data_IF_835589106701
#
_entry.id   IF_835589106701
#
_cell.length_a   1.000
_cell.length_b   1.000
_cell.length_c   1.000
_cell.angle_alpha   90.00
_cell.angle_beta   90.00
_cell.angle_gamma   90.00
#
_symmetry.space_group_name_H-M   'P 1'
#
loop_
_entity.id
_entity.type
_entity.pdbx_description
1 polymer ?
#
# COMPACT_ATOMS: atom_id res chain seq x y z
N UNK A 1 7.54 -25.12 16.41
CA UNK A 1 8.41 -23.98 16.08
C UNK A 1 9.02 -22.80 17.02
N UNK A 2 8.08 -21.99 17.02
CA UNK A 2 8.30 -20.96 17.47
C UNK A 2 9.00 -21.37 19.32
N UNK A 3 8.30 -21.85 19.76
CA UNK A 3 8.56 -22.42 21.43
C UNK A 3 9.74 -22.86 21.50
N UNK A 4 9.91 -24.20 20.76
CA UNK A 4 10.63 -24.83 20.38
C UNK A 4 12.16 -24.07 20.69
N UNK A 5 12.24 -22.82 19.49
CA UNK A 5 13.12 -21.71 19.47
C UNK A 5 13.92 -20.99 20.57
N UNK A 6 12.75 -20.37 21.69
CA UNK A 6 12.89 -20.01 22.87
C UNK A 6 13.29 -20.62 23.57
N UNK A 7 12.53 -22.16 23.77
CA UNK A 7 13.37 -22.89 24.89
C UNK A 7 14.86 -23.52 24.39
N UNK A 8 14.63 -23.86 23.37
CA UNK A 8 16.45 -24.47 23.02
C UNK A 8 17.50 -23.19 23.27
N UNK A 9 17.00 -21.63 22.78
CA UNK A 9 17.76 -20.64 23.30
C UNK A 9 17.15 -19.62 23.81
N UNK A 10 17.65 -19.90 25.24
CA UNK A 10 16.81 -19.15 26.22
C UNK A 10 17.40 -17.47 25.55
N UNK A 11 16.81 -16.38 26.21
CA UNK A 11 17.16 -14.95 25.57
C UNK A 11 16.84 -14.66 24.45
N UNK A 12 16.54 -15.51 23.40
CA UNK A 12 16.53 -15.24 22.11
C UNK A 12 15.29 -14.22 21.65
N UNK A 13 15.25 -13.34 21.02
CA UNK A 13 14.57 -12.17 20.25
C UNK A 13 13.63 -12.80 18.82
N UNK A 14 12.77 -12.53 18.83
CA UNK A 14 11.90 -12.87 17.30
C UNK A 14 11.01 -11.32 16.30
N UNK A 15 11.30 -11.95 15.27
CA UNK A 15 10.05 -11.40 14.32
C UNK A 15 9.55 -12.31 13.27
N UNK A 16 8.12 -11.78 13.38
CA UNK A 16 6.76 -11.93 12.09
C UNK A 16 6.93 -10.91 11.28
N UNK A 17 7.13 -10.68 10.26
CA UNK A 17 6.82 -9.95 9.19
C UNK A 17 6.09 -10.29 8.11
N UNK A 18 4.47 -9.92 8.46
CA UNK A 18 3.17 -10.22 7.21
C UNK A 18 2.97 -8.98 6.31
N UNK A 19 2.45 -9.04 5.21
CA UNK A 19 2.21 -7.74 4.45
C UNK A 19 0.81 -7.57 4.82
N UNK A 20 -0.07 -7.88 5.92
CA UNK A 20 -1.31 -7.34 6.30
C UNK A 20 -1.60 -7.07 7.53
N UNK A 21 -2.01 -5.92 7.72
CA UNK A 21 -1.84 -5.36 9.10
C UNK A 21 -3.17 -6.02 9.46
N UNK A 22 -4.15 -6.72 9.07
CA UNK A 22 -5.10 -7.54 9.55
C UNK A 22 -4.78 -8.89 10.39
N UNK A 23 -3.22 -9.14 9.00
CA UNK A 23 -2.92 -10.61 9.35
C UNK A 23 -2.49 -10.86 11.48
N UNK A 24 -1.47 -9.21 10.96
CA UNK A 24 -0.85 -9.06 12.46
C UNK A 24 -1.97 -8.88 13.41
N UNK A 25 -2.55 -7.82 13.41
CA UNK A 25 -3.95 -7.52 14.08
C UNK A 25 -4.97 -9.10 14.78
N UNK A 26 -5.17 -9.79 13.77
CA UNK A 26 -5.41 -11.39 14.41
C UNK A 26 -4.51 -11.98 15.43
N UNK A 27 -3.23 -12.23 14.86
CA UNK A 27 -2.59 -12.79 15.11
C UNK A 27 -1.61 -12.48 16.66
N UNK A 28 -1.42 -11.18 16.84
CA UNK A 28 -1.39 -10.91 18.07
C UNK A 28 -1.70 -11.43 18.99
N UNK A 29 -2.76 -11.29 19.68
CA UNK A 29 -3.58 -12.27 20.64
C UNK A 29 -3.58 -13.63 20.33
N UNK A 30 -3.73 -14.12 19.63
CA UNK A 30 -3.57 -15.39 19.43
C UNK A 30 -1.68 -15.92 19.85
N UNK A 31 -0.91 -15.10 19.70
CA UNK A 31 0.18 -15.51 20.27
C UNK A 31 0.76 -15.14 21.41
N UNK A 32 0.31 -13.99 21.97
CA UNK A 32 0.01 -13.45 23.42
C UNK A 32 -0.93 -14.87 23.83
N UNK A 33 -1.84 -15.31 23.71
CA UNK A 33 -2.52 -16.34 24.53
C UNK A 33 -1.30 -17.67 24.50
N UNK A 34 -1.01 -18.12 23.43
CA UNK A 34 -0.09 -18.74 22.90
C UNK A 34 1.28 -19.29 24.40
N UNK A 35 1.76 -18.18 24.23
CA UNK A 35 2.77 -18.31 25.05
C UNK A 35 3.37 -17.30 25.99
N UNK A 36 1.99 -17.26 26.77
CA UNK A 36 1.77 -16.79 27.89
C UNK A 36 2.42 -17.25 28.88
N UNK A 37 2.24 -19.22 28.90
CA UNK A 37 2.59 -20.09 29.45
C UNK A 37 4.75 -20.30 29.61
N UNK A 38 5.24 -19.90 28.95
CA UNK A 38 6.38 -18.85 28.80
C UNK A 38 7.38 -18.09 29.18
N UNK A 39 6.07 -17.00 29.62
CA UNK A 39 6.27 -15.85 30.40
C UNK A 39 7.06 -14.59 29.36
N UNK A 40 6.85 -15.18 27.87
CA UNK A 40 7.17 -14.21 26.92
C UNK A 40 6.32 -13.25 26.24
N UNK A 41 6.79 -11.74 26.12
CA UNK A 41 6.10 -10.92 25.53
C UNK A 41 5.93 -10.80 24.04
N UNK A 42 4.83 -10.68 23.67
CA UNK A 42 4.38 -10.70 22.40
C UNK A 42 3.80 -8.71 22.06
N UNK A 43 4.46 -7.86 21.66
CA UNK A 43 4.77 -7.06 20.68
C UNK A 43 3.98 -7.22 19.31
N UNK A 44 3.61 -5.82 19.08
CA UNK A 44 3.03 -5.25 17.45
C UNK A 44 3.61 -4.00 17.12
N UNK A 45 3.81 -3.96 15.91
CA UNK A 45 4.45 -3.12 15.32
C UNK A 45 3.78 -3.00 13.31
N UNK A 46 2.58 -1.85 13.38
CA UNK A 46 2.17 -1.63 12.20
C UNK A 46 1.91 -0.32 11.70
N UNK A 47 1.38 -0.23 10.65
CA UNK A 47 0.77 1.29 10.29
C UNK A 47 -0.28 1.59 11.19
N UNK A 48 -1.04 1.11 11.94
CA UNK A 48 -2.00 1.37 12.91
C UNK A 48 -1.65 1.24 14.43
N UNK A 49 -0.66 0.69 14.88
CA UNK A 49 0.07 0.49 16.08
C UNK A 49 -0.02 1.81 16.68
N UNK A 50 -0.26 2.20 17.56
CA UNK A 50 -0.46 3.35 18.67
C UNK A 50 1.25 3.91 18.77
N UNK A 51 1.58 4.78 19.01
CA UNK A 51 2.99 5.20 19.87
C UNK A 51 3.89 3.95 21.03
N UNK A 52 2.67 4.38 21.82
CA UNK A 52 2.56 3.44 23.17
C UNK A 52 2.82 1.71 22.83
N UNK A 53 2.05 1.32 21.74
CA UNK A 53 2.40 -0.13 21.09
C UNK A 53 3.49 0.16 20.55
N UNK A 54 4.10 0.36 19.59
CA UNK A 54 5.16 0.82 18.76
C UNK A 54 6.42 0.43 19.83
N UNK A 55 6.36 1.96 20.84
CA UNK A 55 7.55 1.74 22.07
C UNK A 55 7.72 0.18 23.06
N UNK A 56 6.20 0.08 23.46
CA UNK A 56 6.21 -1.93 23.97
C UNK A 56 6.70 -2.83 23.20
N UNK A 57 6.86 -1.92 21.85
CA UNK A 57 7.03 -3.67 20.87
C UNK A 57 8.58 -3.87 20.90
N UNK A 58 9.29 -2.89 21.43
CA UNK A 58 11.32 -3.06 21.04
C UNK A 58 11.17 -3.59 22.59
N UNK A 59 10.76 -3.97 23.56
CA UNK A 59 11.14 -4.80 24.55
C UNK A 59 10.72 -5.87 24.15
N UNK A 60 9.58 -6.66 23.40
CA UNK A 60 9.02 -7.52 23.20
C UNK A 60 9.62 -8.88 23.26
N UNK A 61 9.29 -10.02 23.42
CA UNK A 61 10.32 -11.41 23.00
C UNK A 61 10.39 -12.02 21.58
N UNK A 62 9.09 -11.42 21.17
CA UNK A 62 8.51 -11.51 20.04
C UNK A 62 7.91 -10.46 19.71
N UNK A 63 8.03 -9.85 18.74
CA UNK A 63 7.24 -8.56 17.58
C UNK A 63 6.85 -9.22 16.49
N UNK A 64 5.50 -9.07 16.17
CA UNK A 64 4.52 -9.04 15.09
C UNK A 64 4.57 -7.71 13.87
N UNK A 65 5.01 -7.77 12.91
CA UNK A 65 4.68 -6.32 12.45
C UNK A 65 4.45 -6.94 10.56
N UNK A 66 4.56 -4.93 10.43
CA UNK A 66 4.32 -4.98 8.58
C UNK A 66 5.55 -4.76 8.35
N UNK A 67 5.66 -3.95 7.11
CA UNK A 67 7.01 -3.31 6.44
C UNK A 67 7.48 -2.20 7.24
N UNK A 68 6.36 -1.28 8.31
CA UNK A 68 7.23 -1.00 9.48
C UNK A 68 8.18 -1.27 10.23
N UNK A 69 8.48 -2.77 10.15
CA UNK A 69 9.83 -3.45 10.49
C UNK A 69 10.58 -2.99 9.60
N UNK A 70 10.72 -3.23 8.67
CA UNK A 70 11.66 -3.04 7.02
C UNK A 70 11.81 -1.56 7.67
N UNK A 71 12.62 -0.74 6.71
CA UNK A 71 12.93 0.74 7.14
C UNK A 71 12.33 1.61 8.45
N UNK A 72 12.22 1.30 9.10
CA UNK A 72 11.53 2.32 10.65
C UNK A 72 12.08 1.96 12.09
N UNK A 73 12.66 0.89 12.33
CA UNK A 73 13.01 0.16 13.54
C UNK A 73 13.92 -0.73 13.60
N UNK A 74 15.11 -0.79 14.54
CA UNK A 74 16.46 -1.81 14.43
C UNK A 74 16.06 -2.76 15.42
N UNK A 75 15.36 -3.83 15.57
CA UNK A 75 14.93 -4.93 16.38
C UNK A 75 15.95 -5.60 16.51
N UNK A 76 16.52 -6.10 17.64
CA UNK A 76 17.61 -7.15 18.18
C UNK A 76 17.13 -7.96 17.89
N UNK A 77 17.07 -9.19 16.76
CA UNK A 77 16.92 -10.52 16.58
C UNK A 77 17.72 -11.70 16.18
N UNK A 78 17.15 -12.22 16.78
CA UNK A 78 17.81 -13.92 16.47
C UNK A 78 17.23 -15.26 15.23
N UNK A 79 16.19 -14.52 15.63
CA UNK A 79 14.58 -15.34 14.78
C UNK A 79 13.59 -14.39 14.04
N UNK A 80 13.79 -15.39 13.03
CA UNK A 80 12.97 -14.30 11.93
C UNK A 80 12.11 -15.38 11.32
N UNK A 81 10.62 -14.95 11.26
CA UNK A 81 9.61 -15.55 10.29
C UNK A 81 9.27 -14.57 9.14
N UNK A 82 9.06 -14.66 8.19
CA UNK A 82 8.82 -13.59 7.27
C UNK A 82 8.18 -13.53 6.11
N UNK A 83 6.60 -13.17 5.27
CA UNK A 83 6.14 -13.29 4.21
C UNK A 83 7.19 -12.93 3.27
N UNK A 84 7.14 -13.33 1.56
CA UNK A 84 7.95 -12.80 0.67
C UNK A 84 7.28 -12.60 -0.58
N UNK A 85 6.80 -11.47 -1.33
CA UNK A 85 6.55 -11.36 -2.85
C UNK A 85 7.25 -11.17 -3.64
N UNK A 86 8.27 -10.63 -3.65
CA UNK A 86 9.37 -10.18 -4.22
C UNK A 86 10.81 -9.87 -3.87
N UNK A 87 11.86 -10.21 -4.72
CA UNK A 87 12.64 -10.06 -4.37
C UNK A 87 13.57 -9.51 -3.69
N UNK A 88 13.35 -7.77 -3.92
CA UNK A 88 13.51 -6.65 -2.63
C UNK A 88 13.05 -7.04 -1.90
N UNK A 89 11.58 -7.48 -0.99
CA UNK A 89 11.51 -7.96 0.19
C UNK A 89 11.75 -8.72 0.85
N UNK A 90 12.41 -9.98 0.27
CA UNK A 90 13.00 -11.54 0.65
C UNK A 90 14.32 -11.19 1.16
N UNK A 91 15.11 -9.63 0.58
CA UNK A 91 16.33 -9.55 0.88
C UNK A 91 16.26 -8.63 1.98
N UNK A 92 15.67 -7.79 2.08
CA UNK A 92 15.26 -6.25 3.35
C UNK A 92 14.91 -7.25 4.11
N UNK A 93 14.07 -8.24 4.50
CA UNK A 93 13.67 -8.72 5.42
C UNK A 93 14.78 -9.57 6.36
N UNK A 94 15.39 -10.63 5.03
CA UNK A 94 16.69 -11.28 5.70
C UNK A 94 17.27 -10.86 6.27
N UNK A 95 18.01 -9.68 5.38
CA UNK A 95 18.82 -8.39 6.16
C UNK A 95 18.47 -7.82 7.48
N UNK A 96 17.79 -8.45 8.34
CA UNK A 96 17.21 -7.74 9.23
C UNK A 96 17.65 -9.00 10.36
N UNK A 97 17.88 -10.12 10.02
CA UNK A 97 18.67 -10.53 10.95
C UNK A 97 20.35 -10.67 11.25
N UNK A 98 20.15 -10.99 11.96
CA UNK A 98 22.44 -10.67 11.86
C UNK A 98 22.78 -9.52 11.91
N UNK A 99 21.88 -8.47 12.51
CA UNK A 99 22.48 -7.14 12.22
C UNK A 99 23.36 -7.09 13.84
N UNK A 100 22.63 -7.79 14.91
CA UNK A 100 23.55 -7.55 16.17
C UNK A 100 23.70 -8.91 17.01
N UNK A 101 24.67 -9.13 18.05
CA UNK A 101 25.66 -10.65 18.13
C UNK A 101 24.55 -10.73 19.58
N UNK A 102 23.90 -9.55 19.77
CA UNK A 102 22.95 -9.46 21.16
C UNK A 102 22.07 -8.67 21.70
N UNK A 103 21.84 -8.17 22.82
CA UNK A 103 21.45 -7.75 23.30
C UNK A 103 21.38 -7.14 25.10
N UNK A 104 20.71 -6.23 25.45
CA UNK A 104 21.02 -5.53 26.89
C UNK A 104 19.79 -5.48 27.18
N UNK A 105 20.00 -6.16 28.71
CA UNK A 105 18.34 -6.14 29.85
C UNK A 105 19.42 -6.11 30.82
N UNK A 106 18.39 -4.86 31.78
CA UNK A 106 19.59 -4.82 33.63
C UNK A 106 20.40 -4.86 33.19
N UNK A 107 21.45 -4.31 32.24
CA UNK A 107 22.84 -4.51 32.60
C UNK A 107 23.19 -5.49 32.79
N UNK A 108 23.03 -5.96 32.22
CA UNK A 108 23.57 -7.51 31.49
C UNK A 108 23.18 -8.04 29.63
N UNK A 109 24.54 -8.26 29.17
CA UNK A 109 24.84 -8.35 28.00
C UNK A 109 24.19 -9.68 28.00
N UNK A 110 23.01 -10.15 27.02
CA UNK A 110 22.71 -11.49 26.50
C UNK A 110 22.92 -11.42 25.27
N UNK A 111 23.67 -12.56 25.18
CA UNK A 111 24.21 -12.83 23.51
C UNK A 111 23.38 -13.95 22.48
N UNK A 112 23.29 -14.04 21.51
CA UNK A 112 22.64 -15.16 20.32
C UNK A 112 23.36 -15.86 20.41
N UNK A 113 23.22 -17.09 20.38
CA UNK A 113 23.74 -18.13 20.41
C UNK A 113 23.42 -18.78 18.99
N UNK A 114 22.78 -18.33 18.37
CA UNK A 114 22.21 -18.51 16.45
C UNK A 114 21.53 -17.76 16.05
N UNK A 115 21.16 -17.68 14.78
CA UNK A 115 20.54 -16.88 14.10
C UNK A 115 19.56 -17.95 13.03
N UNK A 116 18.15 -17.82 12.55
CA UNK A 116 16.81 -18.60 12.11
C UNK A 116 16.46 -17.82 11.52
N UNK A 117 16.15 -18.01 10.23
CA UNK A 117 15.23 -17.52 9.75
C UNK A 117 14.00 -18.37 8.42
N UNK A 118 13.09 -18.41 8.90
CA UNK A 118 11.79 -18.71 7.95
C UNK A 118 11.39 -18.12 7.23
N UNK A 119 11.32 -17.90 5.31
CA UNK A 119 10.76 -17.54 4.59
C UNK A 119 9.49 -17.85 4.45
N UNK A 120 8.38 -17.45 4.34
CA UNK A 120 6.95 -17.89 3.32
C UNK A 120 6.80 -17.11 2.10
N UNK A 121 7.50 -18.13 1.05
CA UNK A 121 7.71 -17.78 -0.07
C UNK A 121 6.56 -18.34 -1.07
N UNK A 122 6.49 -18.04 -2.04
CA UNK A 122 5.26 -18.71 -3.36
C UNK A 122 5.69 -19.93 -3.66
N UNK A 123 4.73 -21.26 -3.95
CA UNK A 123 5.47 -22.18 -4.81
C UNK A 123 6.45 -22.11 -6.16
N UNK A 124 6.08 -20.98 -6.45
CA UNK A 124 6.73 -21.12 -7.66
C UNK A 124 8.99 -20.79 -7.88
N UNK A 125 9.14 -20.37 -6.63
CA UNK A 125 10.19 -20.07 -6.06
C UNK A 125 10.88 -21.36 -5.17
N UNK A 126 10.35 -21.53 -4.62
CA UNK A 126 10.81 -23.00 -4.13
C UNK A 126 10.79 -23.74 -5.28
N UNK A 127 9.89 -24.17 -6.03
CA UNK A 127 10.10 -25.07 -7.24
C UNK A 127 11.51 -24.87 -8.11
N UNK A 128 11.59 -23.61 -8.14
CA UNK A 128 12.68 -22.94 -9.26
C UNK A 128 14.39 -22.64 -8.23
N UNK A 129 13.88 -22.53 -6.97
CA UNK A 129 15.52 -22.94 -5.83
C UNK A 129 15.62 -24.17 -5.52
N UNK A 130 15.01 -24.87 -5.44
CA UNK A 130 15.16 -26.52 -4.94
C UNK A 130 14.80 -27.60 -5.95
N UNK A 131 14.10 -27.42 -6.91
CA UNK A 131 13.14 -28.84 -7.48
C UNK A 131 13.42 -28.88 -9.24
N UNK A 132 14.31 -27.68 -9.85
CA UNK A 132 15.03 -27.74 -11.22
C UNK A 132 16.04 -29.13 -11.34
N UNK A 133 16.58 -29.62 -12.76
CA UNK A 133 16.96 -30.22 -12.85
C UNK A 133 18.52 -29.92 -12.81
N UNK A 134 18.75 -29.17 -12.34
CA UNK A 134 20.19 -28.40 -11.62
C UNK A 134 19.86 -27.41 -10.91
N UNK A 135 19.37 -27.45 -9.67
CA UNK A 135 19.06 -26.42 -8.60
C UNK A 135 19.89 -25.64 -7.84
N UNK A 136 19.96 -24.06 -7.94
CA UNK A 136 21.07 -23.31 -7.64
C UNK A 136 21.06 -23.61 -6.01
N UNK A 137 20.14 -23.81 -5.49
CA UNK A 137 20.39 -24.41 -3.90
C UNK A 137 20.03 -25.69 -3.78
N UNK A 138 20.72 -26.34 -2.71
CA UNK A 138 20.72 -27.29 -2.14
C UNK A 138 20.44 -27.15 -0.47
N UNK A 139 19.70 -28.49 0.00
CA UNK A 139 19.46 -29.01 1.52
C UNK A 139 20.97 -28.70 2.50
N UNK A 140 20.82 -28.00 3.45
CA UNK A 140 21.92 -28.15 4.61
C UNK A 140 23.31 -27.96 3.76
N UNK A 141 23.36 -26.89 2.86
CA UNK A 141 24.49 -26.18 2.42
C UNK A 141 25.24 -24.59 2.72
N UNK A 142 26.14 -24.63 2.39
CA UNK A 142 26.10 -22.93 2.98
C UNK A 142 26.67 -22.09 1.76
N UNK A 143 25.88 -20.93 1.80
CA UNK A 143 26.10 -20.27 0.22
C UNK A 143 26.66 -18.66 1.14
N UNK A 144 27.09 -18.19 0.54
CA UNK A 144 27.85 -16.74 1.12
C UNK A 144 26.76 -15.83 0.22
N UNK A 145 26.09 -14.25 1.14
CA UNK A 145 25.47 -13.89 0.94
C UNK A 145 25.34 -13.17 -0.38
N UNK A 146 26.19 -12.94 -1.11
CA UNK A 146 26.38 -12.53 -2.52
C UNK A 146 25.66 -13.53 -3.98
N UNK A 147 25.93 -14.14 -3.24
CA UNK A 147 25.21 -15.28 -4.07
C UNK A 147 23.88 -15.86 -3.71
N UNK A 148 23.29 -15.53 -2.21
CA UNK A 148 22.23 -16.09 -2.13
C UNK A 148 21.28 -14.81 -2.70
N UNK A 149 21.58 -13.73 -2.83
CA UNK A 149 20.97 -12.30 -3.15
C UNK A 149 20.86 -12.38 -4.65
N UNK A 150 21.88 -12.82 -5.68
CA UNK A 150 21.75 -12.87 -6.81
C UNK A 150 21.11 -13.73 -7.22
N UNK A 151 20.77 -15.23 -6.81
CA UNK A 151 20.37 -16.12 -7.18
C UNK A 151 18.76 -16.02 -6.58
N UNK A 152 18.08 -15.16 -5.42
CA UNK A 152 16.57 -14.76 -4.86
C UNK A 152 16.33 -13.67 -6.04
N UNK A 153 17.49 -13.03 -7.18
CA UNK A 153 16.90 -11.81 -7.81
C UNK A 153 16.36 -12.93 -8.72
N UNK A 154 17.42 -13.42 -9.53
CA UNK A 154 16.94 -14.33 -10.86
C UNK A 154 15.76 -15.09 -10.83
N UNK A 155 15.76 -15.83 -9.31
CA UNK A 155 15.08 -16.87 -9.67
C UNK A 155 13.41 -16.15 -9.19
N UNK A 156 13.19 -15.23 -8.32
CA UNK A 156 12.10 -14.05 -8.40
C UNK A 156 11.89 -13.70 -9.74
N UNK A 157 10.33 -13.60 -9.66
CA UNK A 157 9.82 -12.43 -10.95
C UNK A 157 10.19 -11.19 -10.83
N UNK A 158 10.77 -10.78 -12.14
CA UNK A 158 11.14 -9.38 -12.00
C UNK A 158 9.75 -8.66 -12.10
N UNK A 159 9.26 -7.86 -10.78
CA UNK A 159 8.40 -7.05 -10.98
C UNK A 159 8.82 -5.49 -12.15
N UNK A 160 7.54 -4.98 -12.72
CA UNK A 160 8.15 -3.75 -13.42
C UNK A 160 8.48 -2.86 -12.50
N UNK A 161 9.56 -1.71 -13.22
CA UNK A 161 9.91 -0.39 -12.13
C UNK A 161 8.97 0.56 -13.05
N UNK A 162 8.31 0.44 -13.91
CA UNK A 162 7.79 1.88 -14.03
C UNK A 162 8.35 2.60 -14.78
N UNK A 163 9.48 2.83 -15.04
CA UNK A 163 10.36 3.86 -16.03
C UNK A 163 9.73 4.87 -16.85
N UNK A 164 8.71 4.30 -17.41
CA UNK A 164 7.94 5.24 -17.91
C UNK A 164 6.97 6.41 -17.44
N UNK A 165 6.95 5.97 -16.07
CA UNK A 165 6.30 7.20 -15.32
C UNK A 165 7.22 8.39 -14.99
N UNK A 166 8.36 8.29 -14.84
CA UNK A 166 9.21 9.91 -14.88
C UNK A 166 8.84 10.43 -15.64
N UNK A 167 8.81 9.97 -17.45
CA UNK A 167 8.74 10.54 -18.70
C UNK A 167 7.30 11.22 -18.38
N UNK A 168 6.24 10.41 -18.51
CA UNK A 168 5.13 10.73 -18.50
C UNK A 168 4.37 11.61 -17.34
N UNK A 169 4.34 11.46 -16.08
CA UNK A 169 4.05 12.19 -15.10
C UNK A 169 5.08 12.70 -14.36
N UNK A 170 6.19 12.19 -14.05
CA UNK A 170 7.36 13.62 -13.31
C UNK A 170 7.11 14.99 -14.27
N UNK A 171 7.04 14.70 -15.67
CA UNK A 171 6.77 16.17 -15.97
C UNK A 171 5.52 17.12 -15.40
N UNK A 172 4.50 16.59 -15.20
CA UNK A 172 3.44 17.26 -14.54
C UNK A 172 4.00 17.88 -13.44
N UNK A 173 4.18 17.06 -12.76
CA UNK A 173 4.77 17.48 -11.39
C UNK A 173 6.04 18.64 -11.50
N UNK A 174 6.98 18.26 -12.34
CA UNK A 174 7.75 19.83 -12.54
C UNK A 174 6.80 21.05 -13.06
N UNK A 175 6.12 20.89 -13.79
CA UNK A 175 5.60 21.70 -14.51
C UNK A 175 4.89 22.52 -13.24
N UNK A 176 4.09 22.16 -12.25
CA UNK A 176 3.41 22.52 -10.73
C UNK A 176 5.03 23.38 -10.17
N UNK A 177 5.69 22.98 -9.86
CA UNK A 177 6.90 23.11 -9.70
C UNK A 177 7.30 24.64 -10.05
N UNK A 178 7.36 24.82 -11.34
CA UNK A 178 7.78 25.79 -12.33
C UNK A 178 6.76 26.81 -12.11
N UNK A 179 5.05 27.02 -12.08
CA UNK A 179 4.06 27.36 -11.56
C UNK A 179 4.28 27.98 -10.15
N UNK A 180 4.54 27.38 -9.38
CA UNK A 180 4.95 28.28 -7.95
C UNK A 180 6.11 28.64 -7.65
N UNK A 181 6.80 28.93 -8.29
CA UNK A 181 8.18 29.71 -8.88
C UNK A 181 7.94 30.53 -9.70
N UNK A 182 6.99 30.75 -10.39
CA UNK A 182 6.14 31.79 -10.73
C UNK A 182 5.29 32.71 -10.33
N UNK A 183 5.24 32.54 -8.98
CA UNK A 183 4.40 33.35 -7.78
C UNK A 183 4.71 34.63 -7.96
N UNK A 184 4.00 35.89 -7.94
CA UNK A 184 4.66 36.98 -7.65
C UNK A 184 5.03 37.74 -6.75
N UNK A 185 4.92 36.50 -5.83
CA UNK A 185 5.83 37.28 -4.30
C UNK A 185 6.82 36.82 -4.42
N UNK A 186 7.39 35.48 -5.33
CA UNK A 186 8.99 35.04 -5.70
C UNK A 186 9.73 34.79 -7.27
N UNK A 187 9.00 35.78 -7.87
CA UNK A 187 9.58 35.11 -9.44
C UNK A 187 10.60 36.00 -10.03
N UNK A 188 10.64 37.20 -8.94
CA UNK A 188 11.95 38.02 -9.44
C UNK A 188 13.39 37.29 -8.58
N UNK A 189 13.54 37.12 -7.23
CA UNK A 189 14.25 36.56 -6.78
C UNK A 189 14.46 35.13 -7.50
N UNK A 190 13.73 34.01 -7.93
CA UNK A 190 13.91 32.88 -8.44
C UNK A 190 14.43 32.83 -9.98
N UNK A 191 14.00 34.01 -10.91
CA UNK A 191 13.76 34.10 -12.59
C UNK A 191 15.21 33.16 -12.93
N UNK A 192 16.55 33.52 -12.86
CA UNK A 192 17.74 32.28 -12.86
C UNK A 192 17.36 31.05 -12.66
N UNK A 193 17.07 30.66 -11.72
CA UNK A 193 17.13 29.02 -10.76
C UNK A 193 15.89 28.59 -11.58
N UNK A 194 14.75 29.39 -12.01
CA UNK A 194 13.39 28.99 -12.85
C UNK A 194 14.00 28.29 -14.45
N UNK A 195 14.62 29.22 -15.31
CA UNK A 195 14.91 28.62 -16.39
C UNK A 195 15.59 27.78 -16.50
N UNK A 196 16.65 27.66 -15.46
CA UNK A 196 17.30 26.53 -15.41
C UNK A 196 16.84 25.05 -15.04
N UNK A 197 15.91 25.40 -14.01
CA UNK A 197 15.02 24.29 -13.39
C UNK A 197 14.25 23.58 -14.69
N UNK A 198 13.81 24.16 -15.68
CA UNK A 198 12.53 24.47 -16.46
C UNK A 198 13.73 23.52 -17.74
N UNK A 199 14.82 23.82 -17.96
CA UNK A 199 15.55 23.17 -18.73
C UNK A 199 16.06 21.85 -18.59
N UNK A 200 16.44 21.85 -17.60
CA UNK A 200 16.64 20.24 -16.64
C UNK A 200 15.28 19.73 -16.80
N UNK A 201 14.45 19.67 -16.14
CA UNK A 201 13.03 19.26 -16.31
C UNK A 201 12.75 18.54 -18.11
N UNK A 202 12.81 19.69 -18.74
CA UNK A 202 12.90 19.10 -20.05
C UNK A 202 13.75 17.79 -20.52
N UNK A 203 15.16 18.38 -20.09
CA UNK A 203 16.06 17.22 -20.75
C UNK A 203 15.66 15.68 -20.09
N UNK A 204 15.54 15.69 -18.60
CA UNK A 204 14.88 14.75 -17.89
C UNK A 204 14.12 13.94 -18.38
N UNK A 205 12.85 14.76 -18.67
CA UNK A 205 11.69 14.16 -18.89
C UNK A 205 11.47 13.54 -20.33
N UNK A 206 12.45 14.23 -21.34
CA UNK A 206 12.46 14.87 -22.62
C UNK A 206 10.85 15.08 -23.21
N UNK A 207 10.11 16.32 -22.70
CA UNK A 207 9.28 16.46 -22.93
C UNK A 207 9.16 18.12 -22.25
N UNK A 208 8.26 19.36 -23.41
CA UNK A 208 8.34 19.92 -23.32
C UNK A 208 7.21 20.16 -21.73
N UNK A 209 7.83 21.55 -21.19
CA UNK A 209 6.97 21.77 -19.96
C UNK A 209 5.34 22.46 -20.89
N UNK A 210 5.90 23.29 -21.78
CA UNK A 210 4.58 23.94 -22.17
C UNK A 210 3.62 22.98 -22.72
N UNK A 211 3.94 21.82 -23.86
CA UNK A 211 2.87 20.70 -24.26
C UNK A 211 2.43 20.43 -22.94
N UNK A 212 3.07 20.22 -21.39
CA UNK A 212 2.25 19.47 -20.51
C UNK A 212 0.94 21.26 -19.83
N UNK A 213 1.71 21.85 -19.74
CA UNK A 213 0.56 23.17 -20.02
C UNK A 213 -0.69 22.86 -20.63
N UNK A 214 -0.59 22.40 -21.53
CA UNK A 214 -2.10 21.89 -22.57
C UNK A 214 -2.63 20.62 -22.19
N UNK A 215 -2.15 19.58 -22.02
CA UNK A 215 -2.60 18.47 -21.71
C UNK A 215 -3.21 18.75 -20.35
N UNK A 216 -2.70 19.52 -18.94
CA UNK A 216 -2.96 20.15 -17.87
C UNK A 216 -4.45 20.69 -17.98
N UNK A 217 -4.45 21.69 -19.15
CA UNK A 217 -5.39 22.46 -19.26
C UNK A 217 -6.84 22.04 -20.04
N UNK A 218 -6.54 21.08 -20.84
CA UNK A 218 -7.06 20.12 -21.43
C UNK A 218 -7.84 19.06 -20.10
N UNK A 219 -7.37 18.69 -19.11
CA UNK A 219 -8.06 17.97 -18.38
C UNK A 219 -8.87 19.00 -17.13
N UNK A 220 -8.31 19.83 -17.04
CA UNK A 220 -8.83 20.76 -16.24
C UNK A 220 -10.43 21.61 -16.75
N UNK A 221 -10.37 21.48 -18.21
CA UNK A 221 -11.43 21.93 -18.99
C UNK A 221 -12.53 20.87 -19.16
N UNK A 222 -12.36 19.33 -19.06
CA UNK A 222 -12.66 18.51 -19.38
C UNK A 222 -13.48 18.01 -17.50
N UNK A 223 -12.72 18.42 -16.81
CA UNK A 223 -13.28 17.95 -15.39
C UNK A 223 -14.22 18.81 -15.33
N UNK A 224 -14.42 20.49 -15.41
CA UNK A 224 -15.04 21.28 -15.79
C UNK A 224 -16.50 21.20 -16.32
N UNK A 225 -16.00 20.81 -17.40
CA UNK A 225 -17.60 20.12 -18.32
C UNK A 225 -18.47 19.11 -17.62
N UNK A 226 -17.57 17.91 -17.16
CA UNK A 226 -18.16 16.77 -16.34
C UNK A 226 -18.77 17.09 -15.23
N UNK A 227 -17.93 18.09 -14.45
CA UNK A 227 -18.22 17.80 -12.75
C UNK A 227 -19.46 19.12 -12.72
N UNK A 228 -19.17 20.45 -13.45
CA UNK A 228 -19.38 21.58 -13.02
C UNK A 228 -18.50 22.19 -11.85
N UNK A 229 -17.35 21.65 -11.73
CA UNK A 229 -16.30 22.01 -10.46
C UNK A 229 -15.22 22.56 -11.20
N UNK A 230 -14.16 23.82 -10.57
CA UNK A 230 -13.30 23.88 -10.77
C UNK A 230 -12.44 23.04 -10.43
N UNK A 231 -10.80 22.93 -10.78
CA UNK A 231 -10.29 21.99 -10.58
C UNK A 231 -9.19 21.00 -11.45
N UNK A 232 -8.35 20.09 -11.21
CA UNK A 232 -7.68 19.19 -12.22
C UNK A 232 -7.41 18.08 -11.20
N UNK A 233 -8.38 16.85 -11.16
CA UNK A 233 -8.16 16.14 -10.26
C UNK A 233 -7.16 15.20 -10.82
N UNK A 234 -6.89 14.89 -12.41
CA UNK A 234 -5.56 14.42 -13.24
C UNK A 234 -3.99 14.95 -12.34
N UNK A 235 -3.99 16.42 -12.76
CA UNK A 235 -2.88 16.98 -12.31
C UNK A 235 -2.53 16.95 -10.81
N UNK A 236 -3.49 17.25 -9.68
CA UNK A 236 -3.46 17.11 -8.37
C UNK A 236 -2.69 15.64 -7.89
N UNK A 237 -3.72 14.89 -8.74
CA UNK A 237 -2.86 13.35 -8.06
C UNK A 237 -1.29 13.63 -9.11
N UNK A 238 -0.99 13.59 -9.86
CA UNK A 238 0.29 13.79 -10.48
C UNK A 238 1.01 14.46 -10.08
N UNK A 239 0.62 15.71 -9.57
CA UNK A 239 1.66 16.32 -8.49
C UNK A 239 1.81 16.02 -7.28
N UNK A 240 0.68 15.07 -6.67
CA UNK A 240 1.08 15.04 -5.18
C UNK A 240 2.55 14.06 -4.71
N UNK A 241 2.78 14.56 -4.09
CA UNK A 241 4.76 13.96 -3.70
C UNK A 241 4.63 12.34 -3.42
N UNK A 242 3.33 11.66 -2.90
CA UNK A 242 3.29 10.72 -2.14
C UNK A 242 1.78 9.51 -2.19
N UNK A 243 1.13 10.62 -3.73
CA UNK A 243 0.04 9.60 -3.67
C UNK A 243 -1.05 10.34 -2.51
N UNK A 244 -2.35 10.91 -3.15
CA UNK A 244 -3.03 10.94 -1.79
C UNK A 244 -4.01 9.55 -2.43
N UNK A 245 -4.68 8.90 -1.47
CA UNK A 245 -5.35 8.05 -1.95
C UNK A 245 -7.02 8.52 -2.02
N UNK A 246 -7.64 8.53 -2.84
CA UNK A 246 -9.31 8.92 -2.61
C UNK A 246 -10.47 7.81 -2.20
N UNK A 247 -9.73 6.89 -1.69
CA UNK A 247 -10.22 6.04 -1.11
C UNK A 247 -10.16 5.92 0.56
N UNK A 248 -9.35 6.88 0.78
CA UNK A 248 -8.68 6.70 2.57
C UNK A 248 -10.27 7.37 3.48
N UNK A 249 -10.28 6.55 4.42
CA UNK A 249 -11.69 6.92 4.99
C UNK A 249 -10.95 7.31 6.87
N UNK A 250 -11.46 8.04 7.04
CA UNK A 250 -11.36 8.44 8.93
C UNK A 250 -11.71 7.44 9.62
N UNK A 251 -10.82 6.62 10.53
CA UNK A 251 -10.41 5.65 11.16
C UNK A 251 -11.00 5.85 12.86
N UNK A 252 -12.23 5.40 13.53
CA UNK A 252 -12.23 5.78 15.18
C UNK A 252 -11.58 4.49 15.73
N UNK A 253 -10.65 4.03 16.08
CA UNK A 253 -10.47 2.45 16.62
C UNK A 253 -11.38 2.43 17.95
N UNK A 254 -12.39 1.52 18.06
CA UNK A 254 -12.70 1.27 19.68
C UNK A 254 -11.78 0.05 20.08
N UNK A 255 -10.71 -0.22 19.38
CA UNK A 255 -9.77 -1.57 20.35
C UNK A 255 -8.88 -0.73 20.08
N UNK A 256 -8.74 0.21 20.28
CA UNK A 256 -7.18 1.38 20.81
C UNK A 256 -7.37 1.69 22.60
N UNK A 257 -6.78 1.38 22.98
CA UNK A 257 -6.82 2.06 24.44
C UNK A 257 -6.88 3.15 24.89
N UNK A 258 -5.55 4.13 24.23
CA UNK A 258 -5.30 5.14 23.93
C UNK A 258 -6.11 5.85 23.29
N UNK A 259 -6.95 6.75 23.78
CA UNK A 259 -7.70 7.54 23.02
C UNK A 259 -7.57 8.52 22.47
N UNK A 260 -6.63 9.00 22.40
CA UNK A 260 -5.98 10.28 21.88
C UNK A 260 -5.16 9.45 20.30
N UNK A 261 -5.05 8.25 20.88
CA UNK A 261 -4.76 7.67 19.31
C UNK A 261 -5.78 6.82 18.49
N UNK A 262 -6.76 6.48 19.12
CA UNK A 262 -7.91 5.94 17.58
C UNK A 262 -8.10 6.74 16.67
N UNK A 263 -8.01 7.63 16.82
CA UNK A 263 -8.08 8.60 15.28
C UNK A 263 -7.04 8.47 14.44
N UNK A 264 -7.29 7.85 13.04
CA UNK A 264 -6.34 6.90 12.29
C UNK A 264 -7.16 7.12 10.76
N UNK A 265 -6.01 6.71 9.82
CA UNK A 265 -6.53 6.95 8.40
C UNK A 265 -6.46 5.03 7.81
N UNK A 266 -7.40 4.76 7.31
CA UNK A 266 -7.45 3.46 6.45
C UNK A 266 -8.10 3.20 5.40
N UNK A 267 -7.48 2.70 4.53
CA UNK A 267 -8.02 2.91 2.75
C UNK A 267 -9.36 1.70 2.66
N UNK A 268 -10.51 2.13 2.05
CA UNK A 268 -11.45 1.27 1.78
C UNK A 268 -11.31 -0.15 1.36
N UNK A 269 -10.56 -0.50 0.53
CA UNK A 269 -10.36 -1.63 0.29
C UNK A 269 -9.76 -2.35 1.22
N UNK A 270 -9.25 -2.10 2.37
CA UNK A 270 -8.65 -2.68 3.99
C UNK A 270 -9.58 -3.15 4.95
N UNK A 271 -10.33 -1.89 4.78
CA UNK A 271 -12.02 -1.85 5.67
C UNK A 271 -12.74 -3.14 5.25
N UNK A 272 -13.23 -2.95 3.98
CA UNK A 272 -13.95 -3.70 3.20
C UNK A 272 -13.46 -5.22 3.47
N UNK A 273 -12.50 -5.39 3.10
CA UNK A 273 -11.68 -7.05 3.34
C UNK A 273 -11.68 -7.17 4.61
N UNK A 274 -11.68 -6.45 5.60
CA UNK A 274 -10.74 -7.42 7.20
C UNK A 274 -11.52 -6.84 8.09
N UNK A 275 -12.59 -5.18 7.90
CA UNK A 275 -12.91 -5.03 9.04
C UNK A 275 -14.59 -4.86 9.57
N UNK A 276 -14.87 -4.89 11.09
CA UNK A 276 -16.25 -4.83 11.22
C UNK A 276 -16.31 -2.95 11.62
N UNK A 277 -17.45 -2.69 11.05
CA UNK A 277 -16.95 -1.14 11.52
C UNK A 277 -18.77 -0.82 11.75
N UNK A 278 -18.65 0.42 12.19
CA UNK A 278 -20.12 1.27 12.06
C UNK A 278 -19.84 2.67 11.10
N UNK A 279 -20.78 3.22 10.39
CA UNK A 279 -20.47 4.17 10.13
C UNK A 279 -21.22 5.55 10.95
N UNK A 280 -20.17 6.69 10.74
CA UNK A 280 -19.74 7.44 11.48
C UNK A 280 -20.36 8.94 10.65
N UNK A 281 -20.53 10.14 10.88
CA UNK A 281 -21.02 10.99 10.12
C UNK A 281 -19.51 12.14 10.45
N UNK A 282 -19.15 12.57 9.93
CA UNK A 282 -18.03 13.32 9.66
C UNK A 282 -18.11 14.74 10.66
N UNK A 283 -19.10 14.99 10.73
CA UNK A 283 -19.55 16.29 12.19
C UNK A 283 -18.90 15.68 13.28
N UNK A 284 -19.48 14.33 13.96
CA UNK A 284 -19.85 13.54 15.20
C UNK A 284 -18.16 12.91 15.23
N UNK A 285 -17.61 12.98 14.20
CA UNK A 285 -16.08 12.13 13.88
C UNK A 285 -15.36 13.44 14.54
N UNK A 286 -15.47 14.92 14.03
CA UNK A 286 -14.35 16.07 14.57
C UNK A 286 -15.11 16.55 15.65
N UNK A 287 -16.29 16.54 15.83
CA UNK A 287 -16.30 17.02 17.46
C UNK A 287 -15.88 16.08 18.84
N UNK A 288 -15.81 14.87 18.52
CA UNK A 288 -15.45 13.86 19.18
C UNK A 288 -13.75 13.97 19.21
N UNK A 289 -12.90 14.17 18.16
CA UNK A 289 -11.76 14.40 17.95
C UNK A 289 -11.20 15.82 18.60
N UNK A 290 -12.44 16.87 18.70
CA UNK A 290 -11.73 18.43 19.34
C UNK A 290 -11.71 17.64 20.57
N UNK A 291 -13.01 17.17 21.18
CA UNK A 291 -13.20 16.94 22.53
C UNK A 291 -12.31 16.18 23.26
N UNK A 292 -11.71 15.25 22.90
CA UNK A 292 -10.75 14.48 23.22
C UNK A 292 -9.33 15.06 23.19
N UNK A 293 -9.43 15.66 22.30
CA UNK A 293 -8.06 16.80 21.94
C UNK A 293 -7.64 17.20 23.26
N UNK A 294 -9.24 17.93 23.95
CA UNK A 294 -9.55 19.20 24.87
C UNK A 294 -9.09 18.02 25.88
N UNK A 295 -9.93 17.30 26.78
CA UNK A 295 -9.51 16.18 27.73
C UNK A 295 -8.16 15.85 27.57
N UNK A 296 -8.06 15.92 26.85
CA UNK A 296 -6.38 14.42 27.01
C UNK A 296 -5.33 15.14 27.00
N UNK A 297 -5.51 16.86 26.23
CA UNK A 297 -4.56 17.41 26.09
C UNK A 297 -3.51 17.31 25.31
N UNK A 298 -3.59 16.15 24.62
CA UNK A 298 -2.48 15.92 23.06
C UNK A 298 -3.20 16.24 22.17
N UNK A 299 -2.85 17.26 20.97
CA UNK A 299 -3.09 17.28 19.96
C UNK A 299 -3.51 16.40 18.96
N UNK A 300 -4.93 16.61 18.52
CA UNK A 300 -5.06 15.73 16.82
C UNK A 300 -4.70 16.32 15.98
N UNK A 301 -3.90 15.59 14.87
CA UNK A 301 -3.69 16.38 13.78
C UNK A 301 -5.29 16.27 12.94
N UNK A 302 -5.62 17.35 12.56
CA UNK A 302 -7.31 17.26 11.67
C UNK A 302 -7.10 17.45 10.35
N UNK A 303 -5.77 18.03 9.64
CA UNK A 303 -5.74 18.08 8.07
C UNK A 303 -5.50 16.58 7.71
N UNK A 304 -4.90 15.67 8.39
CA UNK A 304 -5.27 14.26 7.97
C UNK A 304 -6.21 13.94 7.64
N UNK A 305 -7.54 13.85 7.86
CA UNK A 305 -9.03 13.93 7.56
C UNK A 305 -9.88 14.29 7.04
N UNK A 306 -9.25 15.91 6.05
CA UNK A 306 -9.76 16.84 5.63
C UNK A 306 -10.37 16.72 4.18
N UNK A 307 -10.04 15.21 3.03
CA UNK A 307 -10.51 14.67 2.05
C UNK A 307 -11.17 13.16 2.50
N UNK A 308 -11.64 12.83 3.56
CA UNK A 308 -11.33 11.28 3.49
C UNK A 308 -12.99 10.82 3.16
N UNK A 309 -13.27 9.60 2.37
CA UNK A 309 -14.33 9.16 1.69
C UNK A 309 -15.38 8.94 2.52
N UNK A 310 -15.00 8.46 3.56
CA UNK A 310 -15.85 8.00 5.16
C UNK A 310 -15.51 8.50 6.14
N UNK A 311 -16.25 8.27 7.16
CA UNK A 311 -15.91 8.55 8.83
C UNK A 311 -16.76 6.99 9.13
N UNK A 312 -15.53 6.33 10.38
CA UNK A 312 -16.19 5.14 10.26
C UNK A 312 -15.54 4.47 11.91
N UNK A 313 -16.48 3.93 12.89
CA UNK A 313 -15.67 3.31 13.96
C UNK A 313 -15.73 1.93 13.80
N UNK A 314 -14.01 1.49 13.71
CA UNK A 314 -13.59 0.31 14.10
C UNK A 314 -14.22 -0.75 15.12
N UNK A 315 -14.64 -1.72 15.11
CA UNK A 315 -15.74 -2.41 16.11
C UNK A 315 -14.58 -3.61 16.72
N UNK A 316 -13.97 -4.29 15.50
CA UNK A 316 -12.81 -5.65 15.81
C UNK A 316 -12.42 -5.70 13.78
N UNK A 317 -11.91 -6.32 14.17
CA UNK A 317 -10.70 -7.18 13.09
C UNK A 317 -11.12 -8.59 12.70
N UNK A 318 -12.26 -8.73 11.49
CA UNK A 318 -12.89 -10.07 11.01
C UNK A 318 -11.39 -11.44 11.05
N UNK A 319 -12.17 -12.48 11.12
CA UNK A 319 -11.38 -13.72 11.66
C UNK A 319 -11.24 -14.20 10.10
N UNK A 320 -12.16 -14.03 8.75
CA UNK A 320 -11.86 -14.65 7.55
C UNK A 320 -12.24 -12.85 6.78
N UNK A 321 -11.21 -12.75 5.79
CA UNK A 321 -11.89 -11.81 4.62
C UNK A 321 -13.04 -11.93 3.82
N UNK A 322 -13.71 -11.09 3.96
CA UNK A 322 -15.04 -10.58 3.03
C UNK A 322 -14.30 -10.51 1.40
N UNK A 323 -15.29 -10.80 0.28
CA UNK A 323 -15.55 -10.17 -0.95
C UNK A 323 -15.84 -9.31 -1.00
N UNK A 324 -15.74 -8.71 -2.23
CA UNK A 324 -16.11 -7.12 -2.26
C UNK A 324 -15.29 -7.33 -4.01
N UNK A 325 -16.23 -5.79 -4.80
CA UNK A 325 -15.96 -6.12 -5.95
C UNK A 325 -16.22 -3.99 -6.00
N UNK A 326 -15.67 -3.44 -6.68
CA UNK A 326 -16.50 -2.17 -7.49
C UNK A 326 -17.32 -2.22 -8.29
N UNK A 327 -18.01 -1.28 -8.71
CA UNK A 327 -19.36 -1.56 -9.67
C UNK A 327 -19.21 0.01 -10.38
N UNK A 328 -19.63 -0.38 -11.73
CA UNK A 328 -19.93 0.85 -12.56
C UNK A 328 -21.47 1.06 -13.07
N UNK A 329 -22.31 2.27 -12.66
CA UNK A 329 -23.75 1.59 -13.23
C UNK A 329 -23.96 2.24 -14.76
N UNK A 330 -22.65 2.02 -15.59
CA UNK A 330 -22.92 2.41 -16.90
C UNK A 330 -22.08 1.40 -17.67
N UNK A 331 -22.02 1.63 -19.08
CA UNK A 331 -21.22 1.22 -20.15
C UNK A 331 -19.37 1.21 -19.79
N UNK A 332 -18.82 0.57 -19.29
CA UNK A 332 -17.20 0.11 -19.08
C UNK A 332 -16.73 -0.05 -20.62
N UNK A 333 -16.80 -0.30 -21.52
CA UNK A 333 -16.09 -0.56 -22.59
C UNK A 333 -15.84 0.73 -23.33
N UNK A 334 -16.42 2.12 -23.30
CA UNK A 334 -16.21 3.21 -23.73
C UNK A 334 -14.96 4.28 -23.00
N UNK A 335 -14.77 3.50 -21.64
CA UNK A 335 -14.19 4.07 -21.17
C UNK A 335 -12.65 3.70 -21.00
N UNK A 336 -12.66 1.98 -20.92
CA UNK A 336 -11.44 0.80 -20.96
C UNK A 336 -10.38 1.28 -22.96
N UNK A 337 -11.68 1.23 -23.83
CA UNK A 337 -11.30 1.56 -25.06
C UNK A 337 -10.44 2.85 -25.53
N UNK A 338 -10.66 3.96 -24.67
CA UNK A 338 -10.24 5.22 -24.56
C UNK A 338 -8.41 5.29 -23.75
N UNK A 339 -7.88 4.11 -23.54
CA UNK A 339 -6.57 3.96 -23.34
C UNK A 339 -6.09 5.21 -22.24
N UNK A 340 -6.59 5.81 -21.80
CA UNK A 340 -6.07 7.04 -20.77
C UNK A 340 -6.12 6.78 -19.33
N UNK A 341 -5.63 7.91 -18.38
CA UNK A 341 -6.27 8.54 -17.37
C UNK A 341 -7.38 9.11 -17.75
N UNK A 342 -8.26 8.88 -16.87
CA UNK A 342 -9.57 9.92 -16.72
C UNK A 342 -9.95 9.71 -15.57
N UNK A 343 -10.82 11.11 -15.06
CA UNK A 343 -11.53 10.81 -14.27
C UNK A 343 -13.14 10.49 -13.85
N UNK A 344 -13.55 9.13 -13.64
CA UNK A 344 -15.40 8.56 -13.20
C UNK A 344 -15.47 8.78 -12.02
N UNK A 345 -17.06 9.30 -12.41
CA UNK A 345 -18.07 9.09 -11.39
C UNK A 345 -19.10 7.86 -11.28
N UNK A 346 -19.58 7.91 -10.44
CA UNK A 346 -20.76 6.70 -10.81
C UNK A 346 -19.77 4.93 -10.24
N UNK A 347 -18.99 4.92 -9.82
CA UNK A 347 -17.99 4.49 -9.08
C UNK A 347 -18.79 3.73 -7.74
N UNK A 348 -18.89 2.64 -7.60
CA UNK A 348 -19.69 2.31 -6.56
C UNK A 348 -19.26 0.66 -6.28
N UNK A 349 -19.68 0.36 -5.03
CA UNK A 349 -18.79 -0.52 -4.38
C UNK A 349 -19.91 -1.80 -3.82
N UNK A 350 -20.05 -3.38 -4.29
CA UNK A 350 -20.72 -4.29 -4.08
C UNK A 350 -20.00 -5.24 -3.45
N UNK A 351 -20.70 -5.29 -1.86
CA UNK A 351 -20.28 -6.37 -0.96
C UNK A 351 -21.50 -6.59 0.18
N UNK A 352 -22.62 -7.46 0.09
CA UNK A 352 -23.94 -8.14 0.18
C UNK A 352 -23.74 -8.05 1.53
N UNK A 353 -22.94 -8.42 2.15
CA UNK A 353 -23.05 -9.52 3.89
C UNK A 353 -22.64 -7.84 4.76
N UNK A 354 -22.66 -6.63 4.43
CA UNK A 354 -22.71 -5.42 5.16
C UNK A 354 -24.07 -4.20 4.77
N UNK A 355 -24.61 -4.93 5.59
CA UNK A 355 -25.87 -3.60 5.77
C UNK A 355 -25.21 -1.87 5.41
N UNK A 356 -24.13 -1.51 6.02
CA UNK A 356 -23.65 -0.06 5.98
C UNK A 356 -23.07 -0.05 4.48
N UNK A 357 -23.00 -0.73 3.68
CA UNK A 357 -22.53 -0.39 2.70
C UNK A 357 -23.28 0.36 1.66
N UNK A 358 -24.61 0.26 1.20
CA UNK A 358 -25.14 1.50 0.58
C UNK A 358 -24.68 3.04 0.97
N UNK A 359 -24.25 3.21 2.46
CA UNK A 359 -23.82 4.74 2.68
C UNK A 359 -22.60 4.69 2.18
N UNK A 360 -21.37 3.84 2.25
CA UNK A 360 -20.25 4.60 1.56
C UNK A 360 -21.01 4.07 -0.43
N UNK A 361 -21.19 3.25 -0.55
CA UNK A 361 -21.76 3.27 -2.18
C UNK A 361 -22.23 4.58 -2.53
N UNK A 362 -23.02 5.39 -1.82
CA UNK A 362 -23.79 6.55 -2.02
C UNK A 362 -22.73 7.47 -1.88
N UNK A 363 -21.39 7.57 -1.41
CA UNK A 363 -20.62 8.32 -0.72
C UNK A 363 -19.69 8.68 -2.34
N UNK A 364 -19.18 7.13 -2.63
CA UNK A 364 -17.87 6.93 -3.54
C UNK A 364 -18.71 7.32 -5.26
N UNK A 365 -20.00 7.07 -5.32
CA UNK A 365 -20.82 7.17 -6.33
C UNK A 365 -21.03 8.78 -6.76
N UNK A 366 -20.46 9.49 -5.61
CA UNK A 366 -20.59 10.84 -6.53
C UNK A 366 -19.34 11.05 -6.34
N UNK A 367 -18.34 10.61 -6.00
CA UNK A 367 -16.74 11.46 -6.36
C UNK A 367 -16.13 11.01 -7.53
N UNK A 368 -15.04 12.35 -7.94
CA UNK A 368 -14.22 12.18 -9.11
C UNK A 368 -13.24 11.62 -8.80
N UNK A 369 -13.05 9.82 -9.18
CA UNK A 369 -11.90 9.48 -9.02
C UNK A 369 -10.93 9.18 -10.25
N UNK A 370 -10.16 9.67 -10.16
CA UNK A 370 -9.11 9.75 -11.09
C UNK A 370 -8.45 8.35 -11.20
N UNK A 371 -8.20 7.66 -12.46
CA UNK A 371 -8.83 6.32 -12.57
C UNK A 371 -8.28 5.57 -14.02
N UNK A 372 -7.61 4.10 -13.90
CA UNK A 372 -7.41 3.74 -15.44
C UNK A 372 -8.13 2.40 -15.62
N UNK A 373 -8.93 2.27 -16.13
CA UNK A 373 -9.93 0.68 -16.62
C UNK A 373 -9.00 0.07 -17.49
N UNK A 374 -8.77 -1.18 -17.75
CA UNK A 374 -8.21 -2.35 -18.54
C UNK A 374 -9.58 -3.46 -18.58
N UNK A 375 -10.05 -3.77 -19.58
CA UNK A 375 -10.88 -4.93 -19.90
C UNK A 375 -9.97 -5.88 -20.18
N UNK A 376 -9.08 -6.32 -18.72
CA UNK A 376 -8.99 -7.88 -18.18
C UNK A 376 -9.20 -8.11 -16.98
N UNK A 377 -9.41 -9.61 -16.38
CA UNK A 377 -9.36 -9.65 -15.21
C UNK A 377 -8.24 -9.05 -14.89
N UNK A 378 -7.99 -8.93 -12.93
CA UNK A 378 -6.94 -8.42 -12.28
C UNK A 378 -5.94 -9.05 -12.20
N UNK A 379 -5.90 -10.75 -12.37
CA UNK A 379 -5.20 -11.56 -12.25
C UNK A 379 -4.39 -11.60 -13.75
N UNK A 380 -4.74 -11.34 -15.01
CA UNK A 380 -4.70 -11.58 -15.89
C UNK A 380 -3.68 -9.75 -16.16
N UNK A 381 -3.95 -8.99 -15.79
CA UNK A 381 -3.51 -7.71 -15.36
C UNK A 381 -1.76 -7.77 -15.03
N UNK A 382 -2.17 -8.35 -13.62
CA UNK A 382 -0.91 -8.30 -12.77
C UNK A 382 -0.30 -9.17 -13.36
N UNK A 383 -0.54 -10.48 -13.87
CA UNK A 383 0.48 -11.31 -14.20
C UNK A 383 1.01 -10.56 -15.72
N UNK A 384 0.66 -10.10 -16.57
CA UNK A 384 1.13 -9.39 -17.58
C UNK A 384 2.16 -8.25 -17.88
N UNK A 385 1.72 -7.75 -17.08
CA UNK A 385 2.32 -6.54 -16.54
C UNK A 385 3.15 -6.72 -15.82
N UNK A 386 3.21 -7.31 -15.07
CA UNK A 386 4.57 -7.74 -13.97
C UNK A 386 4.54 -6.85 -12.89
N UNK A 387 3.10 -6.87 -12.44
CA UNK A 387 3.01 -5.76 -11.60
C UNK A 387 3.55 -5.72 -9.69
N UNK A 388 3.79 -4.59 -8.92
CA UNK A 388 4.17 -5.33 -7.89
C UNK A 388 2.86 -6.10 -6.80
N UNK A 389 3.00 -6.93 -5.87
CA UNK A 389 1.79 -7.68 -5.05
C UNK A 389 0.88 -6.84 -4.13
N UNK A 390 1.60 -6.02 -3.79
CA UNK A 390 0.75 -4.39 -2.75
C UNK A 390 0.42 -3.48 -4.04
N UNK A 391 0.19 -3.46 -5.58
CA UNK A 391 -0.04 -2.69 -6.23
C UNK A 391 -1.84 -2.55 -6.49
N UNK A 392 -2.16 -2.12 -6.15
CA UNK A 392 -3.26 -1.29 -6.21
C UNK A 392 -4.46 -1.61 -7.34
N UNK A 393 -4.82 -2.70 -7.78
CA UNK A 393 -5.75 -2.82 -9.15
C UNK A 393 -6.90 -4.11 -8.27
N UNK A 394 -7.68 -3.34 -8.81
CA UNK A 394 -9.26 -3.79 -8.14
C UNK A 394 -9.90 -4.39 -9.24
N UNK A 395 -10.94 -5.62 -8.68
CA UNK A 395 -11.70 -5.37 -9.67
C UNK A 395 -12.87 -4.68 -9.88
N UNK A 396 -13.53 -4.50 -11.04
CA UNK A 396 -14.88 -3.72 -11.15
C UNK A 396 -15.96 -4.57 -12.53
N UNK A 397 -16.68 -4.16 -11.69
CA UNK A 397 -17.88 -4.65 -12.95
C UNK A 397 -18.86 -3.53 -13.70
N UNK A 398 -19.19 -3.62 -14.62
CA UNK A 398 -20.09 -2.67 -14.69
C UNK A 398 -21.50 -3.11 -14.92
N UNK A 399 -22.77 -2.66 -15.32
CA UNK A 399 -24.14 -3.24 -15.44
C UNK A 399 -24.27 -4.21 -16.28
N UNK A 400 -23.54 -4.69 -16.89
CA UNK A 400 -23.84 -5.99 -17.68
C UNK A 400 -22.98 -7.23 -17.19
N UNK A 401 -21.82 -6.74 -16.35
CA UNK A 401 -21.29 -8.06 -16.28
C UNK A 401 -21.38 -8.28 -14.42
N UNK A 402 -22.49 -7.37 -13.51
CA UNK A 402 -22.09 -7.63 -12.12
C UNK A 402 -22.46 -9.38 -11.38
N UNK A 403 -23.33 -9.27 -12.21
CA UNK A 403 -23.30 -11.46 -11.84
C UNK A 403 -22.21 -12.06 -12.33
N UNK A 404 -21.77 -11.84 -13.34
CA UNK A 404 -20.26 -12.43 -13.67
C UNK A 404 -19.05 -13.25 -12.50
N UNK A 405 -19.30 -14.20 -12.45
CA UNK A 405 -18.22 -15.16 -11.57
C UNK A 405 -17.06 -13.93 -11.53
N UNK A 406 -16.22 -14.23 -13.28
CA UNK A 406 -15.28 -13.36 -12.80
C UNK A 406 -15.37 -12.30 -13.87
N UNK A 407 -14.60 -10.90 -13.20
CA UNK A 407 -14.72 -9.62 -14.11
C UNK A 407 -13.93 -9.35 -14.65
N UNK A 408 -14.40 -9.11 -15.56
CA UNK A 408 -14.10 -8.37 -17.10
C UNK A 408 -13.06 -7.61 -17.05
N UNK A 409 -13.57 -6.58 -16.13
CA UNK A 409 -12.51 -5.13 -16.23
C UNK A 409 -11.83 -5.36 -14.83
N UNK A 410 -10.62 -4.10 -14.59
CA UNK A 410 -9.67 -4.56 -13.68
C UNK A 410 -9.64 -2.59 -14.06
N UNK A 411 -9.49 -1.90 -12.50
CA UNK A 411 -9.45 -0.69 -12.12
C UNK A 411 -8.18 -0.41 -11.23
N UNK A 412 -8.21 1.02 -11.31
CA UNK A 412 -6.61 1.43 -10.60
C UNK A 412 -6.94 2.88 -10.41
N UNK A 413 -7.10 3.42 -9.27
CA UNK A 413 -6.82 4.90 -8.88
C UNK A 413 -5.84 5.57 -8.28
N UNK A 414 -5.83 6.87 -8.80
CA UNK A 414 -4.81 7.68 -8.22
C UNK A 414 -3.46 7.38 -8.86
N UNK A 415 -2.72 7.71 -7.92
CA UNK A 415 -1.12 7.01 -8.52
C UNK A 415 -1.19 5.72 -8.99
N UNK A 416 -2.01 4.73 -8.92
CA UNK A 416 -1.52 3.60 -9.43
C UNK A 416 -2.18 3.64 -10.93
N UNK A 417 -3.49 4.66 -10.78
CA UNK A 417 -3.66 4.76 -12.55
C UNK A 417 -2.77 5.14 -13.42
N UNK A 418 -2.40 6.58 -12.64
CA UNK A 418 -0.85 7.08 -13.72
C UNK A 418 0.09 5.80 -13.75
N UNK A 419 0.13 5.05 -12.65
CA UNK A 419 1.50 4.02 -13.10
C UNK A 419 1.06 2.62 -14.26
N UNK A 420 -0.28 2.56 -14.02
CA UNK A 420 -0.88 1.49 -14.87
C UNK A 420 -0.68 2.30 -16.06
N UNK A 421 -1.26 3.44 -16.63
CA UNK A 421 -0.85 4.21 -18.19
C UNK A 421 -0.03 4.04 -18.59
N UNK A 422 1.41 4.01 -17.92
CA UNK A 422 2.56 3.59 -18.43
C UNK A 422 2.85 2.81 -19.02
N UNK A 423 2.41 1.25 -18.73
CA UNK A 423 2.17 0.00 -18.80
C UNK A 423 1.42 -0.47 -19.91
N UNK A 424 -0.30 -0.24 -19.71
CA UNK A 424 -1.41 -0.53 -20.13
C UNK A 424 -1.08 -0.50 -22.17
N UNK A 425 -0.05 0.16 -22.56
CA UNK A 425 0.36 0.46 -23.96
C UNK A 425 0.33 -1.29 -24.42
N UNK A 426 0.80 -2.16 -23.55
CA UNK A 426 1.17 -3.68 -23.61
C UNK A 426 0.36 -4.19 -24.42
N UNK A 427 -1.12 -3.55 -24.15
CA UNK A 427 -2.40 -4.27 -24.35
C UNK A 427 -2.58 -3.82 -25.40
N UNK A 428 -2.67 -2.59 -26.06
CA UNK A 428 -3.36 -2.16 -27.21
C UNK A 428 -2.29 -2.51 -28.18
N UNK A 429 -1.20 -2.93 -28.60
CA UNK A 429 -0.02 -3.52 -29.36
C UNK A 429 -0.72 -4.56 -29.40
N UNK A 430 -0.63 -5.99 -29.05
CA UNK A 430 -1.29 -6.86 -29.42
C UNK A 430 -2.94 -7.38 -29.46
N UNK A 431 -3.12 -7.62 -30.40
CA UNK A 431 -4.61 -7.79 -30.72
C UNK A 431 -4.14 -9.45 -30.10
N UNK A 432 -5.26 -9.94 -29.15
CA UNK A 432 -5.77 -11.14 -28.83
C UNK A 432 -4.52 -12.39 -28.86
N UNK A 433 -3.31 -12.07 -28.79
CA UNK A 433 -2.28 -13.30 -28.72
C UNK A 433 -1.97 -13.91 -27.13
N UNK A 434 -2.63 -14.47 -26.93
CA UNK A 434 -2.39 -15.25 -25.36
C UNK A 434 -0.88 -15.90 -25.28
N UNK A 435 0.29 -15.09 -25.23
CA UNK A 435 1.59 -15.96 -25.08
C UNK A 435 1.72 -16.58 -23.76
N UNK A 436 1.36 -17.36 -23.48
CA UNK A 436 2.03 -18.33 -21.98
C UNK A 436 3.10 -18.59 -22.84
N UNK A 437 4.11 -18.22 -21.82
CA UNK A 437 5.74 -18.69 -21.52
C UNK A 437 5.83 -18.59 -20.18
#
# INVERSE_FOLDING_TARGET
>A
LIISQFQQYPGSKGAIILNSIAAVKRLTPFFQELLKSDNLIVGENTGLSSKGEKELSFVADLVLGTSTIDVGVDFKINFLIFESSDSGNFIQRLGRLGRHDGYEKNGQEIKFDNFIAYALVPNFLVERLFQTDSPPLETDNIYDRPFLQQTIKEQYRKINDFHGYYRRWGAVQSFWLCCKLSDRTIKQQYAKSREKFQTACEQVFNTSLKSQAGHITGWAKNWKEMSGKSGNPIAEDAASFRGSSPLQCGLYDLTEINEAERFKTYDLPGILSNLEIEMWTEAGFIRTLKETAQRTGQPIAKGRFAHCLAFIKLRSYREERLNWKFTYSGDLQPIADAWKVQVLTGVGVWQPDNIWIGQIDKKLKKEGLVCYVIRRPVAEVRMRLRLPMHFQLYPISDQYSIHEATQPYSIAFGQSALLLDTLAYTFKSKGDEIWIA
#
